data_IF_632721889733
#
_entry.id   IF_632721889733
#
_cell.length_a   1.000
_cell.length_b   1.000
_cell.length_c   1.000
_cell.angle_alpha   90.00
_cell.angle_beta   90.00
_cell.angle_gamma   90.00
#
_symmetry.space_group_name_H-M   'P 1'
#
loop_
_entity.id
_entity.type
_entity.pdbx_description
1 polymer ?
#
# COMPACT_ATOMS: atom_id res chain seq x y z
N UNK A 1 10.79 20.00 -54.96
CA UNK A 1 10.29 19.17 -53.86
C UNK A 1 8.88 19.93 -53.08
N UNK A 2 7.82 19.76 -53.52
CA UNK A 2 6.55 20.08 -52.80
C UNK A 2 7.37 19.22 -51.64
N UNK A 3 6.91 20.45 -50.87
CA UNK A 3 6.22 19.86 -48.70
C UNK A 3 5.01 19.66 -49.12
N UNK A 4 5.19 18.79 -49.19
CA UNK A 4 3.20 17.99 -48.71
C UNK A 4 2.97 18.55 -47.36
N UNK A 5 1.97 19.15 -47.35
CA UNK A 5 0.90 19.96 -46.32
C UNK A 5 0.98 18.70 -45.39
N UNK A 6 1.56 18.23 -44.48
CA UNK A 6 1.15 17.46 -43.67
C UNK A 6 0.55 17.85 -42.50
N UNK A 7 -0.77 17.41 -42.20
CA UNK A 7 -1.93 17.73 -41.06
C UNK A 7 -0.71 16.96 -39.98
N UNK A 8 0.15 17.56 -39.14
CA UNK A 8 1.06 17.28 -38.36
C UNK A 8 -0.17 16.67 -37.15
N UNK A 9 -0.93 17.78 -36.98
CA UNK A 9 -1.82 17.17 -35.76
C UNK A 9 -2.51 16.29 -35.51
N UNK A 10 -3.13 15.94 -36.77
CA UNK A 10 -3.96 14.75 -36.98
C UNK A 10 -3.09 13.25 -37.27
N UNK A 11 -2.30 13.32 -38.05
CA UNK A 11 -1.37 12.32 -37.70
C UNK A 11 -0.46 12.18 -36.82
N UNK A 12 -0.08 13.11 -36.05
CA UNK A 12 0.71 12.53 -34.49
C UNK A 12 -0.63 12.12 -33.80
N UNK A 13 -1.82 12.82 -33.62
CA UNK A 13 -2.70 12.03 -32.93
C UNK A 13 -3.44 10.57 -33.28
N UNK A 14 -3.64 10.01 -33.84
CA UNK A 14 -3.55 9.09 -34.69
C UNK A 14 -2.43 8.01 -34.41
N UNK A 15 -1.14 8.27 -34.36
CA UNK A 15 -0.20 7.33 -34.40
C UNK A 15 0.28 7.02 -33.31
N UNK A 16 -0.53 8.19 -32.16
CA UNK A 16 -0.01 7.27 -30.59
C UNK A 16 -0.91 6.31 -30.12
N UNK A 17 0.32 5.29 -29.29
CA UNK A 17 -0.06 3.93 -28.98
C UNK A 17 -1.40 4.61 -27.97
N UNK A 18 -1.47 5.31 -27.50
CA UNK A 18 -2.31 5.70 -26.00
C UNK A 18 -3.33 6.51 -27.08
N UNK A 19 -4.60 5.72 -25.98
CA UNK A 19 -6.01 5.95 -26.21
C UNK A 19 -5.75 7.32 -25.40
N UNK A 20 -6.81 8.87 -26.70
CA UNK A 20 -6.91 9.92 -25.89
C UNK A 20 -8.03 10.75 -26.50
N UNK A 21 -8.79 11.50 -25.45
CA UNK A 21 -10.09 11.84 -25.49
C UNK A 21 -9.88 13.48 -25.06
N UNK A 22 -10.48 14.20 -25.56
CA UNK A 22 -10.98 15.60 -24.95
C UNK A 22 -12.19 15.70 -24.65
N UNK A 23 -12.93 16.45 -23.43
CA UNK A 23 -14.01 16.84 -22.87
C UNK A 23 -14.22 18.46 -22.69
N UNK A 24 -15.16 18.48 -23.11
CA UNK A 24 -15.90 20.25 -22.65
C UNK A 24 -16.00 20.38 -20.71
N UNK A 25 -16.56 20.96 -20.11
CA UNK A 25 -16.24 21.32 -18.70
C UNK A 25 -17.51 20.11 -18.22
N UNK A 26 -18.50 20.13 -19.13
CA UNK A 26 -19.56 19.30 -18.92
C UNK A 26 -19.61 18.04 -19.23
N UNK A 27 -17.84 17.28 -19.54
CA UNK A 27 -17.74 16.37 -19.60
C UNK A 27 -18.06 15.41 -20.71
N UNK A 28 -18.42 16.10 -21.88
CA UNK A 28 -19.13 15.90 -23.23
C UNK A 28 -17.57 15.62 -23.75
N UNK A 29 -17.93 14.53 -24.54
CA UNK A 29 -16.93 13.98 -25.34
C UNK A 29 -16.38 14.97 -26.69
N UNK A 30 -15.72 15.91 -27.06
CA UNK A 30 -15.42 16.29 -28.10
C UNK A 30 -14.56 15.66 -29.26
N UNK A 31 -13.70 14.87 -28.50
CA UNK A 31 -12.41 13.94 -29.58
C UNK A 31 -12.33 13.02 -28.84
N UNK A 32 -12.21 11.55 -29.52
CA UNK A 32 -12.05 10.43 -29.78
C UNK A 32 -10.70 10.02 -30.36
N UNK A 33 -9.78 9.81 -30.31
CA UNK A 33 -8.29 9.14 -30.58
C UNK A 33 -9.16 7.82 -31.54
N UNK A 34 -8.25 7.02 -33.01
CA UNK A 34 -8.45 5.77 -33.10
C UNK A 34 -7.98 4.91 -32.59
N UNK A 35 -6.32 5.22 -31.55
CA UNK A 35 -6.23 4.24 -30.19
C UNK A 35 -7.31 3.81 -29.43
N UNK A 36 -8.01 4.96 -29.03
CA UNK A 36 -9.06 4.70 -28.07
C UNK A 36 -10.32 4.35 -28.76
N UNK A 37 -10.57 4.20 -29.82
CA UNK A 37 -11.51 3.61 -30.76
C UNK A 37 -11.11 1.53 -30.22
N UNK A 38 -9.15 1.54 -30.50
CA UNK A 38 -8.72 0.27 -30.26
C UNK A 38 -8.67 -0.99 -29.09
N UNK A 39 -8.50 0.21 -28.49
CA UNK A 39 -8.55 0.20 -26.70
C UNK A 39 -9.91 -0.33 -26.37
N UNK A 40 -10.88 0.44 -26.31
CA UNK A 40 -12.46 -0.08 -26.06
C UNK A 40 -13.55 -0.32 -26.76
N UNK A 41 -13.44 -0.51 -27.86
CA UNK A 41 -14.07 -0.81 -28.86
C UNK A 41 -15.15 0.19 -29.33
N UNK A 42 -14.90 1.33 -28.35
CA UNK A 42 -16.03 2.60 -28.84
C UNK A 42 -15.61 3.47 -29.57
N UNK A 43 -15.94 3.26 -30.92
CA UNK A 43 -16.02 4.39 -32.48
C UNK A 43 -15.89 6.25 -31.30
N UNK A 44 -15.87 6.73 -32.51
CA UNK A 44 -16.04 8.40 -32.22
C UNK A 44 -17.18 8.57 -32.60
N UNK A 45 -17.95 8.12 -33.36
CA UNK A 45 -19.43 7.96 -33.75
C UNK A 45 -20.31 7.71 -32.49
N UNK A 46 -19.88 6.73 -31.78
CA UNK A 46 -20.47 6.20 -30.42
C UNK A 46 -20.46 7.04 -29.30
N UNK A 47 -19.17 8.06 -29.29
CA UNK A 47 -19.23 8.94 -27.95
C UNK A 47 -19.15 10.16 -27.95
N UNK A 48 -19.28 10.88 -29.36
CA UNK A 48 -18.48 12.15 -29.19
C UNK A 48 -19.85 12.77 -29.25
N UNK A 49 -20.18 14.06 -28.23
CA UNK A 49 -21.36 14.53 -27.96
C UNK A 49 -21.92 14.18 -27.02
N UNK A 50 -21.41 12.11 -26.47
CA UNK A 50 -21.93 12.13 -24.93
C UNK A 50 -21.31 12.14 -24.11
N UNK A 51 -21.66 12.12 -22.88
CA UNK A 51 -20.51 12.26 -21.31
C UNK A 51 -19.82 10.88 -21.12
N UNK A 52 -18.34 11.00 -20.70
CA UNK A 52 -17.49 9.64 -20.39
C UNK A 52 -18.59 9.10 -19.46
N UNK A 53 -19.42 8.95 -18.50
CA UNK A 53 -19.72 8.46 -17.44
C UNK A 53 -21.45 7.90 -18.12
N UNK A 54 -21.73 8.49 -19.10
CA UNK A 54 -23.39 7.64 -19.53
C UNK A 54 -22.71 6.50 -20.35
N UNK A 55 -22.68 5.35 -19.31
CA UNK A 55 -21.78 4.26 -20.05
C UNK A 55 -21.05 4.12 -20.86
N UNK A 56 -20.34 4.94 -21.35
CA UNK A 56 -19.33 4.75 -22.33
C UNK A 56 -18.15 4.04 -21.45
N UNK A 57 -17.14 4.83 -20.45
CA UNK A 57 -15.72 4.17 -20.26
C UNK A 57 -16.61 3.94 -18.49
N UNK A 58 -17.07 4.51 -17.66
CA UNK A 58 -17.30 4.31 -16.48
C UNK A 58 -16.57 3.88 -15.41
N UNK A 59 -15.82 4.45 -15.50
CA UNK A 59 -14.29 4.20 -14.98
C UNK A 59 -14.58 3.65 -13.36
N UNK A 60 -13.91 2.18 -12.81
CA UNK A 60 -14.08 1.39 -11.53
C UNK A 60 -13.10 1.87 -11.15
N UNK A 61 -12.05 1.55 -9.76
CA UNK A 61 -10.80 0.89 -8.98
C UNK A 61 -10.45 -0.24 -8.99
N UNK A 62 -9.81 -0.62 -8.84
CA UNK A 62 -9.74 -2.09 -8.37
C UNK A 62 -10.14 -2.60 -7.73
N UNK A 63 -11.32 -2.11 -6.85
CA UNK A 63 -12.16 -2.29 -5.93
C UNK A 63 -13.71 -2.48 -6.25
N UNK A 64 -13.72 -2.70 -7.47
CA UNK A 64 -14.98 -2.09 -8.01
C UNK A 64 -16.11 -0.90 -7.80
N UNK A 65 -15.31 -0.38 -7.38
CA UNK A 65 -15.47 0.83 -6.73
C UNK A 65 -16.31 2.34 -7.36
N UNK A 66 -17.19 3.10 -8.30
CA UNK A 66 -17.13 3.75 -9.26
C UNK A 66 -16.49 5.07 -9.36
N UNK A 67 -15.61 5.59 -9.61
CA UNK A 67 -15.45 6.53 -10.24
C UNK A 67 -15.39 7.62 -10.65
N UNK A 68 -16.65 7.02 -11.50
CA UNK A 68 -17.22 8.31 -12.63
C UNK A 68 -18.35 8.77 -11.78
N UNK A 69 -18.44 9.99 -11.50
CA UNK A 69 -18.84 11.20 -10.50
C UNK A 69 -18.25 12.40 -10.77
N UNK A 70 -18.82 12.98 -9.22
CA UNK A 70 -18.05 14.64 -9.36
C UNK A 70 -16.90 13.95 -8.54
N UNK A 71 -16.16 13.72 -7.15
CA UNK A 71 -15.51 13.54 -6.35
C UNK A 71 -14.28 13.27 -6.41
N UNK A 72 -14.67 11.62 -7.27
CA UNK A 72 -13.64 11.07 -7.46
C UNK A 72 -13.13 10.53 -8.99
N UNK A 73 -13.76 11.37 -9.77
CA UNK A 73 -13.42 11.22 -11.22
C UNK A 73 -12.16 11.73 -11.63
N UNK A 74 -11.03 11.12 -11.77
CA UNK A 74 -9.50 11.90 -12.07
C UNK A 74 -9.51 13.18 -13.08
N UNK A 75 -10.62 13.28 -13.79
CA UNK A 75 -10.50 14.39 -15.08
C UNK A 75 -11.46 15.34 -14.48
N UNK A 76 -12.70 15.29 -13.90
CA UNK A 76 -13.57 15.98 -13.24
C UNK A 76 -12.59 16.88 -12.08
N UNK A 77 -11.71 16.28 -11.28
CA UNK A 77 -10.62 16.71 -10.47
C UNK A 77 -9.51 17.51 -10.79
N UNK A 78 -9.22 16.96 -11.57
CA UNK A 78 -8.12 17.80 -12.55
C UNK A 78 -8.83 19.11 -13.02
N UNK A 79 -9.94 19.32 -13.80
CA UNK A 79 -10.62 20.38 -14.17
C UNK A 79 -10.84 21.44 -13.08
N UNK A 80 -11.57 20.94 -11.55
CA UNK A 80 -11.74 21.67 -11.05
C UNK A 80 -10.65 22.23 -10.13
N UNK A 81 -9.68 21.43 -10.08
CA UNK A 81 -8.20 21.94 -8.98
C UNK A 81 -7.38 22.28 -10.34
N UNK A 82 -7.00 22.58 -11.22
CA UNK A 82 -6.45 22.94 -12.53
C UNK A 82 -5.35 22.36 -12.17
N UNK A 83 -5.18 21.32 -11.75
CA UNK A 83 -3.73 20.12 -12.02
C UNK A 83 -3.68 19.42 -12.51
N UNK A 84 -2.33 18.65 -12.95
CA UNK A 84 -2.56 17.32 -13.58
C UNK A 84 -2.43 16.83 -12.90
N UNK A 85 -2.29 15.26 -13.62
CA UNK A 85 -1.90 13.85 -12.66
C UNK A 85 -0.83 13.95 -12.57
N UNK A 86 -0.43 13.53 -11.26
CA UNK A 86 1.06 13.69 -11.14
C UNK A 86 1.79 12.42 -11.43
N UNK A 87 1.19 11.31 -11.49
CA UNK A 87 1.28 10.07 -12.09
C UNK A 87 0.16 9.14 -12.31
N UNK A 88 0.36 8.18 -13.82
CA UNK A 88 -0.58 7.26 -14.25
C UNK A 88 -1.49 7.28 -12.68
N UNK A 89 -3.24 7.26 -12.95
CA UNK A 89 -4.04 6.35 -12.04
C UNK A 89 -4.22 4.70 -12.94
N UNK A 90 -4.46 3.80 -12.24
CA UNK A 90 -5.20 2.07 -12.76
C UNK A 90 -6.07 2.66 -12.64
N UNK A 91 -7.25 2.09 -13.84
CA UNK A 91 -8.57 2.18 -13.32
C UNK A 91 -8.95 1.16 -14.62
N UNK A 92 -10.39 0.97 -14.24
CA UNK A 92 -10.55 -0.52 -15.28
C UNK A 92 -12.30 0.96 -15.76
N UNK A 93 -11.69 0.65 -17.37
CA UNK A 93 -12.71 1.43 -18.06
C UNK A 93 -13.93 0.07 -18.61
N UNK A 94 -14.57 0.50 -19.40
CA UNK A 94 -15.56 -0.32 -19.93
C UNK A 94 -15.57 0.07 -21.45
N UNK A 95 -15.59 -1.44 -21.61
CA UNK A 95 -15.52 -1.33 -22.65
C UNK A 95 -16.67 -1.49 -23.97
N UNK A 96 -16.81 -1.53 -25.06
CA UNK A 96 -18.53 -1.21 -25.69
C UNK A 96 -18.76 -2.90 -25.93
N UNK A 97 -18.46 -3.91 -25.55
CA UNK A 97 -18.80 -5.22 -25.02
C UNK A 97 -19.18 -5.74 -23.86
N UNK A 98 -18.96 -4.95 -22.89
CA UNK A 98 -19.11 -4.90 -21.45
C UNK A 98 -18.07 -5.08 -20.74
N UNK A 99 -16.82 -5.64 -21.35
CA UNK A 99 -16.18 -6.26 -20.64
C UNK A 99 -15.30 -4.72 -19.74
N UNK A 100 -14.29 -5.12 -19.05
CA UNK A 100 -13.46 -3.88 -18.24
C UNK A 100 -12.25 -4.26 -18.63
N UNK A 101 -11.57 -3.31 -18.93
CA UNK A 101 -10.28 -3.03 -19.61
C UNK A 101 -9.19 -2.19 -18.16
N UNK A 102 -7.92 -2.71 -17.85
CA UNK A 102 -7.30 -1.94 -16.74
C UNK A 102 -6.83 -0.70 -18.01
N UNK A 103 -6.49 0.18 -17.69
CA UNK A 103 -6.45 1.33 -18.20
C UNK A 103 -5.03 2.37 -17.24
N UNK A 104 -4.16 2.75 -17.87
CA UNK A 104 -3.28 3.84 -17.02
C UNK A 104 -3.63 5.01 -17.36
N UNK A 105 -4.35 5.94 -16.68
CA UNK A 105 -4.89 7.17 -17.56
C UNK A 105 -3.91 8.26 -16.84
N UNK A 106 -3.74 9.33 -17.43
CA UNK A 106 -3.49 11.02 -17.07
C UNK A 106 -4.84 11.30 -17.35
N UNK A 107 -4.52 12.98 -16.80
CA UNK A 107 -5.46 13.91 -16.87
C UNK A 107 -4.77 14.83 -16.70
N UNK A 108 -5.45 15.89 -17.29
CA UNK A 108 -5.08 16.90 -17.67
C UNK A 108 -5.99 18.16 -18.02
N UNK A 109 -6.22 19.64 -17.12
CA UNK A 109 -7.32 20.78 -17.80
C UNK A 109 -6.62 21.14 -18.93
N UNK A 110 -7.23 21.70 -19.66
CA UNK A 110 -7.23 22.81 -20.96
C UNK A 110 -7.85 24.33 -20.75
N UNK A 111 -6.97 25.29 -21.28
CA UNK A 111 -7.67 26.26 -20.98
C UNK A 111 -7.29 26.92 -22.07
N UNK A 112 -8.64 28.06 -22.15
CA UNK A 112 -8.89 28.96 -23.24
C UNK A 112 -7.39 29.96 -23.43
N UNK A 113 -8.24 31.09 -24.66
CA UNK A 113 -7.15 32.11 -24.59
C UNK A 113 -7.54 32.98 -22.93
N UNK A 114 -8.28 33.04 -22.59
CA UNK A 114 -8.23 33.77 -21.52
C UNK A 114 -7.80 32.84 -19.93
N UNK A 115 -6.89 31.86 -20.12
CA UNK A 115 -6.32 31.22 -19.12
C UNK A 115 -7.38 30.64 -18.37
N UNK A 116 -8.97 30.84 -18.85
CA UNK A 116 -10.23 29.42 -17.54
C UNK A 116 -9.82 28.14 -18.16
N UNK A 117 -10.02 26.90 -17.58
CA UNK A 117 -10.31 25.93 -17.60
C UNK A 117 -11.53 25.97 -18.49
N UNK A 118 -11.29 25.40 -19.68
CA UNK A 118 -12.50 24.96 -20.86
C UNK A 118 -12.91 23.37 -20.93
N UNK A 119 -12.10 22.98 -20.57
CA UNK A 119 -12.42 21.02 -20.81
C UNK A 119 -10.74 20.64 -20.02
N UNK A 120 -11.11 19.24 -20.19
CA UNK A 120 -10.03 18.24 -20.20
C UNK A 120 -9.64 17.15 -21.15
N UNK A 121 -8.62 16.56 -20.75
CA UNK A 121 -7.54 15.66 -21.89
C UNK A 121 -7.62 14.61 -20.92
N UNK A 122 -7.86 13.21 -21.21
CA UNK A 122 -7.54 12.28 -20.67
C UNK A 122 -7.24 11.34 -21.80
N UNK A 123 -5.41 11.23 -21.49
CA UNK A 123 -4.61 9.67 -22.60
C UNK A 123 -5.03 8.84 -20.96
N UNK A 124 -4.82 7.72 -21.94
CA UNK A 124 -5.16 6.44 -21.64
C UNK A 124 -4.20 5.25 -22.42
N UNK A 125 -3.12 4.28 -21.73
CA UNK A 125 -2.61 2.85 -22.28
C UNK A 125 -3.55 1.88 -21.69
N UNK A 126 -3.64 1.05 -22.50
CA UNK A 126 -4.22 -0.80 -22.07
C UNK A 126 -3.23 -1.19 -21.33
N UNK A 127 -3.32 -1.55 -19.98
CA UNK A 127 -2.40 -1.79 -19.08
C UNK A 127 -2.69 -3.43 -19.15
N UNK A 128 -3.81 -4.21 -19.82
CA UNK A 128 -3.61 -5.45 -19.59
C UNK A 128 -2.86 -5.97 -19.30
N UNK A 129 -1.67 -6.67 -19.59
CA UNK A 129 -0.22 -6.82 -19.82
C UNK A 129 0.34 -7.12 -18.52
N UNK A 130 0.48 -5.67 -18.56
CA UNK A 130 1.18 -5.17 -17.22
C UNK A 130 0.53 -5.66 -16.09
N UNK A 131 -0.83 -5.09 -15.78
CA UNK A 131 -1.73 -5.54 -14.84
C UNK A 131 -1.86 -7.10 -14.86
N UNK A 132 -1.85 -7.91 -15.68
CA UNK A 132 -1.39 -9.42 -14.99
C UNK A 132 0.08 -9.62 -14.87
N UNK A 133 0.81 -8.96 -15.26
CA UNK A 133 2.20 -8.82 -14.45
C UNK A 133 1.85 -8.79 -12.77
N UNK A 134 1.72 -7.80 -12.78
CA UNK A 134 1.55 -6.95 -11.33
C UNK A 134 0.41 -8.14 -10.35
N UNK A 135 -0.52 -8.81 -11.05
CA UNK A 135 -1.68 -9.94 -10.81
C UNK A 135 -0.44 -11.39 -9.98
N UNK A 136 0.69 -11.77 -11.19
CA UNK A 136 1.06 -13.00 -10.92
C UNK A 136 2.44 -12.78 -9.93
N UNK A 137 3.03 -11.04 -10.05
CA UNK A 137 4.00 -10.54 -8.85
C UNK A 137 2.91 -10.59 -7.25
N UNK A 138 1.79 -9.98 -6.81
CA UNK A 138 1.37 -10.54 -6.16
C UNK A 138 0.92 -11.36 -5.40
N UNK A 139 0.88 -12.43 -6.57
CA UNK A 139 0.21 -14.13 -5.71
C UNK A 139 1.99 -14.58 -5.50
N UNK A 140 2.64 -14.14 -6.26
CA UNK A 140 4.18 -14.83 -5.43
C UNK A 140 4.46 -14.56 -4.38
N UNK A 141 3.84 -12.89 -3.67
CA UNK A 141 3.94 -12.30 -3.12
C UNK A 141 3.28 -12.84 -1.69
N UNK A 142 2.29 -13.11 -2.02
CA UNK A 142 1.91 -13.78 -1.20
C UNK A 142 2.16 -15.14 -0.54
N UNK A 143 2.64 -15.50 -1.18
CA UNK A 143 2.90 -16.88 -1.05
C UNK A 143 4.18 -16.91 -0.29
N UNK A 144 5.03 -16.02 0.10
CA UNK A 144 6.30 -15.40 0.82
C UNK A 144 5.93 -14.76 1.88
N UNK A 145 4.32 -14.28 2.27
CA UNK A 145 4.24 -14.28 3.62
C UNK A 145 3.47 -15.16 4.40
N UNK A 146 3.85 -15.30 5.42
CA UNK A 146 3.42 -16.31 6.57
C UNK A 146 1.81 -16.16 7.16
N UNK A 147 1.06 -16.75 6.61
CA UNK A 147 -0.31 -16.92 6.87
C UNK A 147 -0.92 -17.57 7.91
N UNK A 148 -0.08 -18.88 7.85
CA UNK A 148 -0.71 -20.09 8.65
C UNK A 148 0.00 -19.37 10.27
N UNK A 149 -0.65 -18.86 10.96
CA UNK A 149 -0.37 -18.18 12.41
C UNK A 149 -0.38 -19.37 13.76
N UNK A 150 0.99 -20.09 13.98
CA UNK A 150 0.97 -21.08 15.46
C UNK A 150 -0.45 -20.74 16.29
N UNK A 151 -0.54 -21.53 16.58
CA UNK A 151 -2.39 -22.12 17.61
C UNK A 151 -1.38 -22.69 19.04
N UNK A 152 -1.78 -21.68 19.84
CA UNK A 152 -1.18 -21.78 21.10
C UNK A 152 -2.39 -21.39 22.22
N UNK A 153 -2.59 -22.38 23.46
CA UNK A 153 -3.57 -22.01 24.29
C UNK A 153 -3.24 -21.05 25.08
N UNK A 154 -1.82 -20.89 25.33
CA UNK A 154 -1.06 -19.67 26.37
C UNK A 154 -1.36 -18.46 25.50
N UNK A 155 -1.14 -17.93 23.77
CA UNK A 155 -0.88 -16.78 23.27
C UNK A 155 -1.67 -17.34 22.49
N UNK A 156 -2.85 -16.35 21.72
CA UNK A 156 -3.26 -15.72 20.47
C UNK A 156 -2.35 -15.18 19.08
N UNK A 157 -2.15 -15.06 18.35
CA UNK A 157 -1.60 -14.43 17.37
C UNK A 157 -2.84 -13.83 16.63
N UNK A 158 -3.24 -12.75 15.73
CA UNK A 158 -3.77 -12.03 14.75
C UNK A 158 -3.07 -11.46 13.95
N UNK A 159 -2.89 -11.46 12.62
CA UNK A 159 -2.50 -10.67 11.88
C UNK A 159 -3.30 -9.75 10.37
N UNK A 160 -2.98 -9.14 9.94
CA UNK A 160 -3.68 -7.86 9.14
C UNK A 160 -2.78 -6.98 8.38
N UNK A 161 -3.12 -7.52 7.08
CA UNK A 161 -2.40 -6.66 5.94
C UNK A 161 -3.36 -6.34 4.89
N UNK A 162 -2.79 -4.90 4.49
CA UNK A 162 -3.16 -4.13 3.87
C UNK A 162 -2.65 -3.40 2.46
N UNK A 163 -1.97 -3.67 1.41
CA UNK A 163 -1.11 -3.38 0.66
C UNK A 163 -2.08 -1.75 -0.20
N UNK A 164 -1.35 -0.88 0.05
CA UNK A 164 -1.70 0.54 -0.64
C UNK A 164 -1.81 0.07 -2.42
N UNK A 165 -0.55 -0.42 -2.73
CA UNK A 165 -0.79 -1.14 -4.11
C UNK A 165 -1.04 -2.51 -4.68
N UNK A 166 -1.51 -3.02 -5.75
CA UNK A 166 -1.20 -4.32 -5.76
C UNK A 166 -0.56 -5.12 -5.22
N UNK A 167 1.18 -4.90 -4.94
CA UNK A 167 2.28 -5.21 -4.12
C UNK A 167 2.80 -4.73 -3.21
N UNK A 168 3.03 -4.75 -2.46
CA UNK A 168 3.46 -3.82 -0.99
C UNK A 168 5.10 -3.89 -0.85
N UNK A 169 5.31 -3.35 0.15
CA UNK A 169 6.68 -2.96 0.56
C UNK A 169 6.51 -3.88 1.68
N UNK A 170 5.91 -3.78 2.48
CA UNK A 170 5.95 -4.35 4.13
C UNK A 170 6.07 -6.35 4.22
N UNK A 171 7.08 -6.75 4.80
CA UNK A 171 7.07 -8.02 5.12
C UNK A 171 7.05 -8.39 6.44
N UNK A 172 5.77 -9.19 7.05
CA UNK A 172 5.67 -10.20 8.28
C UNK A 172 5.77 -11.61 8.42
N UNK A 173 6.33 -12.27 9.11
CA UNK A 173 6.60 -13.45 9.79
C UNK A 173 6.35 -13.64 11.11
N UNK A 174 5.66 -14.55 11.45
CA UNK A 174 5.85 -15.24 12.84
C UNK A 174 5.73 -16.72 12.44
N UNK A 175 6.42 -17.38 13.44
CA UNK A 175 6.75 -18.58 12.93
C UNK A 175 6.95 -19.36 14.81
N UNK A 176 6.42 -20.65 15.19
CA UNK A 176 7.03 -21.54 16.46
C UNK A 176 8.48 -21.48 16.19
N UNK A 177 9.45 -22.10 16.82
CA UNK A 177 10.33 -21.52 17.21
C UNK A 177 11.30 -23.08 17.48
N UNK A 178 10.31 -23.27 19.01
CA UNK A 178 10.18 -24.39 19.52
C UNK A 178 8.92 -24.87 20.61
N UNK A 179 8.88 -25.38 21.39
CA UNK A 179 7.64 -25.79 22.16
C UNK A 179 6.98 -24.66 23.04
N UNK A 180 7.94 -23.46 23.28
CA UNK A 180 7.82 -22.80 24.03
C UNK A 180 7.89 -21.13 23.60
N UNK A 181 8.70 -21.24 22.34
CA UNK A 181 8.75 -20.20 21.45
C UNK A 181 8.60 -19.97 20.25
N UNK A 182 8.12 -18.35 20.21
CA UNK A 182 7.56 -18.01 18.77
C UNK A 182 8.88 -16.87 18.48
N UNK A 183 9.01 -16.51 17.12
CA UNK A 183 9.95 -15.98 16.58
C UNK A 183 8.76 -14.69 15.98
N UNK A 184 9.12 -13.62 15.62
CA UNK A 184 8.23 -12.67 14.66
C UNK A 184 9.48 -11.68 14.51
N UNK A 185 8.14 -11.28 13.05
CA UNK A 185 9.63 -10.14 12.27
C UNK A 185 8.44 -9.49 11.37
N UNK A 186 8.51 -8.20 11.70
CA UNK A 186 8.06 -6.81 10.53
C UNK A 186 8.72 -6.18 10.19
N UNK A 187 8.58 -5.84 8.76
CA UNK A 187 9.61 -5.07 8.48
C UNK A 187 9.01 -4.37 7.14
N UNK A 188 9.30 -3.01 7.16
CA UNK A 188 8.45 -2.15 5.87
C UNK A 188 9.90 -1.53 4.81
N UNK A 189 10.03 -1.76 3.37
CA UNK A 189 11.02 -1.40 2.93
C UNK A 189 10.54 -0.31 2.52
N UNK A 190 11.43 1.16 2.10
CA UNK A 190 11.41 2.41 1.64
C UNK A 190 10.85 2.46 0.25
N UNK A 191 9.78 2.85 -0.13
CA UNK A 191 9.11 3.29 -1.28
C UNK A 191 8.30 1.89 -1.49
N UNK A 192 7.59 1.93 -2.56
CA UNK A 192 5.99 0.91 -3.05
C UNK A 192 6.78 0.61 -4.41
N UNK A 193 5.80 -0.76 -4.39
CA UNK A 193 5.22 -1.45 -5.44
C UNK A 193 6.55 -2.33 -6.11
N UNK A 194 6.39 -2.59 -7.45
CA UNK A 194 7.66 -3.43 -7.39
C UNK A 194 8.95 -4.03 -6.87
N UNK A 195 9.85 -2.64 -6.87
CA UNK A 195 11.01 -2.60 -6.38
C UNK A 195 10.79 -3.11 -4.90
N UNK A 196 9.76 -2.56 -4.12
CA UNK A 196 9.71 -2.81 -2.66
C UNK A 196 9.51 -4.14 -2.54
N UNK A 197 8.49 -4.68 -3.33
CA UNK A 197 8.12 -6.11 -3.26
C UNK A 197 9.12 -7.19 -3.65
N UNK A 198 10.33 -6.64 -4.56
CA UNK A 198 11.03 -7.86 -4.49
C UNK A 198 12.42 -8.16 -3.28
N UNK A 199 12.07 -6.64 -2.74
CA UNK A 199 13.31 -6.94 -1.32
C UNK A 199 12.13 -7.25 -0.31
N UNK A 200 10.36 -7.59 -0.08
CA UNK A 200 10.10 -8.24 0.73
C UNK A 200 10.53 -9.99 0.81
N UNK A 201 10.67 -9.88 -0.92
CA UNK A 201 10.53 -11.54 -1.12
C UNK A 201 11.95 -12.25 -0.62
N UNK A 202 12.84 -11.05 -0.94
CA UNK A 202 14.72 -11.40 0.06
C UNK A 202 14.74 -11.50 0.84
N UNK A 203 13.83 -10.54 2.00
CA UNK A 203 13.22 -10.78 3.36
C UNK A 203 13.34 -12.08 3.63
N UNK A 204 12.13 -12.69 2.53
CA UNK A 204 11.33 -13.89 3.32
C UNK A 204 12.52 -15.21 3.04
N UNK A 205 13.42 -14.51 2.29
CA UNK A 205 14.16 -15.71 1.97
C UNK A 205 15.36 -15.58 3.01
N UNK A 206 16.14 -14.60 3.55
CA UNK A 206 16.34 -14.51 4.66
C UNK A 206 15.96 -14.91 6.07
N UNK A 207 14.56 -14.39 6.13
CA UNK A 207 13.93 -15.27 7.00
C UNK A 207 13.97 -16.66 7.67
N UNK A 208 13.54 -17.39 6.34
CA UNK A 208 13.82 -18.85 6.75
C UNK A 208 15.09 -19.15 6.46
N UNK A 209 16.05 -19.05 5.67
CA UNK A 209 17.27 -18.79 6.11
C UNK A 209 17.87 -18.67 8.13
N UNK A 210 17.97 -17.67 8.39
CA UNK A 210 18.01 -17.39 10.12
C UNK A 210 16.86 -17.20 10.82
N UNK A 211 15.93 -17.36 10.76
CA UNK A 211 14.62 -17.60 11.98
C UNK A 211 15.36 -18.61 12.92
N UNK A 212 16.38 -19.38 12.94
CA UNK A 212 16.49 -20.32 13.86
C UNK A 212 17.54 -19.46 14.97
N UNK A 213 17.91 -18.26 14.66
CA UNK A 213 19.41 -17.56 14.96
C UNK A 213 17.89 -16.53 15.90
N UNK A 214 16.82 -16.17 16.21
CA UNK A 214 15.89 -15.34 16.87
C UNK A 214 16.15 -15.35 17.58
N UNK A 215 16.40 -16.52 18.50
CA UNK A 215 16.63 -16.43 19.99
C UNK A 215 17.67 -15.57 20.31
N UNK A 216 18.17 -15.05 19.79
CA UNK A 216 19.33 -13.82 19.92
C UNK A 216 18.57 -13.04 19.24
N UNK A 217 17.64 -12.24 18.76
CA UNK A 217 16.94 -11.38 17.90
C UNK A 217 18.40 -9.88 17.75
N UNK A 218 19.58 -9.62 18.51
CA UNK A 218 20.60 -8.90 17.90
C UNK A 218 20.98 -9.39 17.30
N UNK A 219 21.77 -10.72 17.39
CA UNK A 219 22.23 -11.32 16.27
C UNK A 219 21.51 -11.71 15.03
N UNK A 220 20.28 -12.41 14.86
CA UNK A 220 19.24 -11.98 14.08
C UNK A 220 19.09 -10.55 13.41
N UNK A 221 19.28 -9.11 13.60
CA UNK A 221 19.40 -8.28 13.26
C UNK A 221 20.57 -8.20 12.27
N UNK A 222 21.43 -8.30 12.73
CA UNK A 222 22.94 -7.88 12.41
C UNK A 222 23.30 -8.48 11.24
N UNK A 223 22.66 -9.97 11.42
CA UNK A 223 22.71 -11.03 10.17
C UNK A 223 21.93 -10.40 8.86
N UNK A 224 21.27 -9.92 9.08
CA UNK A 224 20.29 -9.20 8.13
C UNK A 224 20.11 -8.22 7.81
N UNK A 225 20.68 -6.75 8.61
CA UNK A 225 21.40 -5.87 8.03
C UNK A 225 22.76 -6.19 7.06
N UNK A 226 23.17 -7.50 7.22
CA UNK A 226 24.71 -7.45 6.62
C UNK A 226 24.75 -8.20 4.89
N UNK A 227 23.13 -8.64 5.29
CA UNK A 227 22.86 -9.28 3.89
C UNK A 227 22.22 -8.27 3.22
N UNK A 228 21.22 -7.04 4.05
CA UNK A 228 20.71 -6.59 2.82
C UNK A 228 21.85 -5.75 2.75
N UNK A 229 22.90 -4.97 3.21
CA UNK A 229 23.71 -4.22 2.87
C UNK A 229 24.50 -4.63 1.36
N UNK A 230 24.85 -5.83 1.47
CA UNK A 230 25.08 -6.20 0.24
C UNK A 230 24.84 -6.30 -1.24
N UNK A 231 23.19 -6.01 -1.13
CA UNK A 231 22.55 -5.84 -2.03
C UNK A 231 22.04 -4.57 -2.37
N UNK A 232 21.50 -4.06 -1.41
CA UNK A 232 21.14 -2.65 -1.12
C UNK A 232 22.04 -1.67 -1.67
N UNK A 233 22.07 -1.08 -2.92
CA UNK A 233 23.09 -0.16 -3.57
C UNK A 233 22.52 1.35 -3.73
N UNK A 234 21.42 1.62 -3.87
CA UNK A 234 20.54 2.34 -3.89
C UNK A 234 19.82 3.17 -3.33
N UNK A 235 20.34 3.59 -1.86
CA UNK A 235 19.82 4.22 -0.84
C UNK A 235 18.50 3.57 -0.44
N UNK A 236 18.43 2.42 -0.72
CA UNK A 236 16.80 2.03 -0.11
C UNK A 236 17.14 0.92 1.07
N UNK A 237 16.54 0.69 2.03
CA UNK A 237 16.69 0.02 3.54
C UNK A 237 15.45 -0.29 3.77
N UNK A 238 15.46 -1.16 5.00
CA UNK A 238 13.99 -1.54 5.56
C UNK A 238 14.48 -1.13 7.08
N UNK A 239 12.70 -0.50 6.91
CA UNK A 239 12.85 -0.54 9.12
C UNK A 239 11.86 -1.70 9.12
N UNK A 240 12.30 -2.51 10.75
CA UNK A 240 11.68 -3.47 11.20
C UNK A 240 11.66 -3.49 12.23
N UNK A 241 11.01 -4.60 12.98
CA UNK A 241 10.81 -5.21 14.22
C UNK A 241 10.67 -6.21 14.31
N UNK A 242 12.04 -6.97 15.11
CA UNK A 242 12.04 -9.07 14.79
C UNK A 242 12.31 -8.91 16.89
N UNK A 243 11.98 -10.12 16.74
CA UNK A 243 11.68 -10.77 18.17
C UNK A 243 11.45 -12.10 18.35
N UNK A 244 11.67 -12.79 19.68
CA UNK A 244 11.01 -13.67 20.21
C UNK A 244 9.85 -13.35 21.24
N UNK A 245 8.95 -14.22 21.40
CA UNK A 245 8.31 -14.17 22.60
C UNK A 245 8.20 -15.86 23.26
N UNK A 246 8.70 -15.76 24.96
CA UNK A 246 8.52 -17.28 25.22
C UNK A 246 7.45 -17.23 26.10
N UNK A 247 6.49 -18.51 25.89
CA UNK A 247 4.96 -18.03 26.21
C UNK A 247 4.85 -18.65 27.92
N UNK A 248 6.04 -19.55 27.71
CA UNK A 248 5.84 -19.90 29.31
C UNK A 248 6.18 -19.00 30.13
N UNK A 249 7.28 -18.25 29.82
CA UNK A 249 7.26 -17.09 30.98
C UNK A 249 6.79 -15.76 30.93
N UNK A 250 5.91 -15.48 29.63
CA UNK A 250 5.16 -14.54 29.10
C UNK A 250 6.34 -13.47 29.16
N UNK A 251 7.44 -13.49 28.27
CA UNK A 251 8.21 -12.71 28.53
C UNK A 251 8.30 -12.30 26.85
N UNK A 252 9.54 -11.77 26.27
CA UNK A 252 9.45 -10.81 25.38
C UNK A 252 10.72 -11.06 24.92
N UNK A 253 11.31 -10.19 24.02
CA UNK A 253 12.54 -9.32 23.60
C UNK A 253 12.46 -9.67 22.46
N UNK A 254 12.72 -7.99 22.10
CA UNK A 254 12.49 -7.38 20.89
C UNK A 254 14.01 -6.43 20.49
N UNK A 255 14.30 -6.18 19.26
CA UNK A 255 15.02 -5.41 18.19
C UNK A 255 14.38 -4.66 17.69
N UNK A 256 14.48 -3.63 17.20
CA UNK A 256 13.69 -2.27 16.49
C UNK A 256 15.02 -1.86 15.78
N UNK A 257 14.99 -1.82 14.12
CA UNK A 257 15.83 -1.16 13.28
C UNK A 257 15.43 -0.34 12.24
N UNK A 258 14.61 0.60 13.08
CA UNK A 258 14.89 1.93 12.80
C UNK A 258 12.92 2.12 12.70
N UNK A 259 12.30 0.99 12.75
CA UNK A 259 10.56 0.74 12.71
C UNK A 259 9.73 1.53 14.00
N UNK A 260 8.42 1.75 14.05
CA UNK A 260 7.53 2.28 14.79
C UNK A 260 7.62 1.31 16.15
N UNK A 261 7.44 1.87 17.22
CA UNK A 261 7.61 1.63 18.70
C UNK A 261 6.81 0.14 18.75
N UNK A 262 6.53 -0.73 19.35
CA UNK A 262 6.20 -1.73 20.01
C UNK A 262 4.60 -1.43 21.18
N UNK A 263 3.49 -1.22 20.61
CA UNK A 263 2.66 -1.05 21.90
C UNK A 263 2.17 -2.21 22.37
N UNK A 264 2.21 -1.59 24.01
CA UNK A 264 1.78 -3.21 24.94
C UNK A 264 0.58 -2.05 25.73
N UNK A 265 -0.79 -3.24 25.15
CA UNK A 265 -1.72 -2.18 25.70
C UNK A 265 -1.76 -3.59 27.17
N UNK A 266 -2.45 -3.05 28.33
CA UNK A 266 -2.17 -3.98 29.69
C UNK A 266 -3.87 -4.35 29.89
N UNK A 267 -3.60 -5.38 30.51
CA UNK A 267 -5.04 -6.02 31.10
C UNK A 267 -5.92 -5.21 31.58
N UNK A 268 -5.19 -3.75 32.40
CA UNK A 268 -6.25 -3.23 32.69
C UNK A 268 -6.63 -2.02 32.05
N UNK A 269 -5.84 -1.88 30.50
CA UNK A 269 -5.95 -0.74 29.52
C UNK A 269 -4.97 0.00 29.34
N UNK A 270 -4.15 0.17 30.48
CA UNK A 270 -2.66 1.07 30.44
C UNK A 270 -1.95 0.71 29.12
N UNK A 271 -1.53 1.98 28.10
CA UNK A 271 -0.73 1.66 26.83
C UNK A 271 0.54 1.76 27.26
N UNK A 272 1.41 1.30 27.15
CA UNK A 272 3.53 1.35 27.12
C UNK A 272 3.43 1.21 26.00
N UNK A 273 4.57 2.22 25.68
CA UNK A 273 5.32 2.06 24.23
C UNK A 273 6.32 1.54 24.36
N UNK A 274 7.34 0.28 23.94
CA UNK A 274 8.30 0.17 24.17
C UNK A 274 9.10 0.15 22.81
N UNK A 275 9.75 1.25 23.38
CA UNK A 275 10.88 2.15 22.02
C UNK A 275 12.44 1.39 22.34
N UNK A 276 12.94 0.61 20.89
CA UNK A 276 14.61 0.16 20.82
C UNK A 276 14.44 1.01 19.46
N UNK A 277 16.19 1.00 19.99
CA UNK A 277 16.66 1.84 18.83
C UNK A 277 17.85 0.98 18.37
N UNK A 278 17.46 1.55 16.80
CA UNK A 278 18.56 0.44 15.94
C UNK A 278 18.62 1.01 14.84
N UNK A 279 19.35 1.35 13.53
CA UNK A 279 19.75 2.14 12.46
C UNK A 279 18.57 1.08 11.25
N UNK A 280 17.76 1.48 10.05
CA UNK A 280 17.34 0.89 9.33
C UNK A 280 18.25 -0.10 9.06
N UNK A 281 18.18 -1.13 8.47
CA UNK A 281 18.39 -2.72 7.78
C UNK A 281 19.13 -2.13 6.06
N UNK A 282 20.00 -2.14 5.89
CA UNK A 282 21.00 -1.66 4.89
C UNK A 282 21.18 -0.18 4.20
N UNK A 283 21.02 0.66 5.75
CA UNK A 283 21.23 1.47 5.75
C UNK A 283 22.88 2.00 6.04
N UNK A 284 23.39 1.18 7.13
CA UNK A 284 24.70 1.50 7.37
C UNK A 284 25.50 -0.19 7.50
N UNK A 285 26.46 -0.80 6.89
CA UNK A 285 27.30 -1.42 6.56
C UNK A 285 27.62 -2.30 8.36
N UNK A 286 28.25 -1.12 9.19
CA UNK A 286 28.06 -1.84 10.69
C UNK A 286 26.95 -0.76 11.30
N UNK A 287 25.97 -1.42 12.34
CA UNK A 287 24.90 -1.05 12.95
C UNK A 287 24.82 -2.05 14.49
N UNK A 288 24.56 -1.06 15.19
CA UNK A 288 24.43 -2.17 16.74
C UNK A 288 22.99 -1.74 16.87
N UNK A 289 22.47 -3.16 17.62
CA UNK A 289 21.11 -3.38 17.75
C UNK A 289 20.57 -3.40 19.40
N UNK A 290 20.22 -2.70 19.84
CA UNK A 290 19.69 -2.68 21.55
C UNK A 290 18.67 -4.33 21.53
N UNK A 291 19.03 -4.73 22.34
CA UNK A 291 17.73 -5.60 22.56
C UNK A 291 16.81 -5.14 23.96
N UNK A 292 15.34 -5.03 23.65
CA UNK A 292 14.79 -4.82 24.84
C UNK A 292 13.95 -6.11 25.63
N UNK A 293 13.99 -6.20 26.49
CA UNK A 293 13.36 -7.20 27.00
C UNK A 293 11.95 -6.94 28.40
N UNK A 294 11.07 -7.22 28.17
CA UNK A 294 9.82 -7.25 28.79
C UNK A 294 9.02 -8.20 29.79
N UNK A 295 7.76 -8.10 30.29
CA UNK A 295 7.12 -9.20 30.61
C UNK A 295 5.80 -8.93 30.47
N UNK A 296 4.85 -9.82 30.11
CA UNK A 296 3.18 -9.44 30.02
C UNK A 296 3.01 -10.75 30.96
N UNK A 297 1.26 -10.03 31.36
CA UNK A 297 0.51 -10.84 31.91
C UNK A 297 -0.58 -11.34 30.91
N UNK A 298 -1.51 -11.96 31.63
CA UNK A 298 -2.47 -12.80 30.72
C UNK A 298 -3.38 -11.31 30.89
N UNK A 299 -4.09 -11.42 29.63
CA UNK A 299 -4.91 -10.13 29.09
C UNK A 299 -3.97 -9.07 28.48
N UNK A 300 -2.90 -9.36 28.74
CA UNK A 300 -2.01 -8.03 28.03
C UNK A 300 -2.12 -8.33 25.96
N UNK A 301 -1.96 -7.10 25.26
CA UNK A 301 -1.80 -7.36 24.20
C UNK A 301 -0.83 -6.23 23.81
N UNK A 302 -0.31 -7.34 23.01
CA UNK A 302 1.40 -6.59 22.17
C UNK A 302 0.68 -5.96 20.81
N UNK A 303 1.08 -5.33 19.91
CA UNK A 303 0.42 -4.84 19.03
C UNK A 303 1.74 -4.20 18.28
N UNK A 304 2.28 -4.68 17.41
CA UNK A 304 3.45 -4.14 16.27
C UNK A 304 2.54 -3.80 14.92
N UNK A 305 3.32 -2.75 14.27
CA UNK A 305 2.62 -1.95 12.95
C UNK A 305 3.85 -1.63 12.14
N UNK A 306 3.66 -1.22 10.82
CA UNK A 306 4.19 -0.44 10.12
C UNK A 306 3.74 0.96 10.32
N UNK A 307 4.41 2.02 9.59
CA UNK A 307 4.49 2.87 9.44
C UNK A 307 2.93 3.42 8.96
N UNK A 308 2.36 2.81 7.93
CA UNK A 308 1.19 2.95 7.59
C UNK A 308 0.03 3.44 8.15
N UNK A 309 0.08 2.61 9.63
CA UNK A 309 -0.72 2.54 10.73
C UNK A 309 -0.85 3.97 11.27
N UNK A 310 0.42 4.54 11.29
CA UNK A 310 0.53 6.37 12.19
C UNK A 310 0.63 7.31 11.11
N UNK A 311 0.77 7.30 9.98
CA UNK A 311 0.87 8.34 8.84
C UNK A 311 -0.21 8.54 8.21
N UNK A 312 -1.55 7.92 8.32
CA UNK A 312 -2.84 8.00 8.31
C UNK A 312 -3.40 9.71 8.29
N UNK A 313 -3.57 10.15 7.50
CA UNK A 313 -4.29 11.82 7.32
C UNK A 313 -5.65 11.59 7.43
N UNK A 314 -6.49 12.64 8.05
CA UNK A 314 -7.78 12.84 8.21
C UNK A 314 -7.61 14.06 6.92
N UNK A 315 -9.18 13.94 6.68
CA UNK A 315 -9.47 15.56 5.81
C UNK A 315 -9.25 16.35 6.04
N UNK A 316 -8.34 16.83 7.13
CA UNK A 316 -7.90 18.14 7.29
C UNK A 316 -6.35 18.05 6.79
N UNK A 317 -5.79 16.80 6.59
CA UNK A 317 -4.34 16.89 6.42
C UNK A 317 -3.78 16.54 7.88
N UNK A 318 -4.56 16.16 9.02
CA UNK A 318 -4.05 15.97 10.07
C UNK A 318 -3.29 14.56 10.39
N UNK A 319 -1.65 14.38 10.54
CA UNK A 319 -1.83 12.89 10.48
C UNK A 319 -2.03 12.08 11.93
N UNK A 320 -2.31 10.71 11.92
CA UNK A 320 -2.81 10.22 13.00
C UNK A 320 -1.67 10.13 14.64
N UNK A 321 -0.69 9.55 13.89
CA UNK A 321 0.46 9.43 14.82
C UNK A 321 0.24 8.53 15.87
N UNK A 322 1.19 7.94 16.42
CA UNK A 322 1.37 7.14 17.69
C UNK A 322 -0.10 7.33 18.97
N UNK A 323 0.15 8.33 18.89
CA UNK A 323 -0.94 8.90 20.24
C UNK A 323 -2.53 8.75 19.25
N UNK A 324 -2.58 9.01 18.50
CA UNK A 324 -4.10 8.77 17.69
C UNK A 324 -4.05 7.49 17.54
N UNK A 325 -3.10 6.58 17.40
CA UNK A 325 -3.36 5.11 17.48
C UNK A 325 -3.96 4.85 18.65
N UNK A 326 -3.09 4.90 19.58
CA UNK A 326 -3.52 4.63 21.41
C UNK A 326 -5.11 5.25 21.66
N UNK A 327 -5.17 6.52 21.03
CA UNK A 327 -6.99 7.09 21.33
C UNK A 327 -7.61 5.61 20.41
N UNK A 328 -7.77 5.25 19.15
CA UNK A 328 -8.10 4.87 18.47
C UNK A 328 -8.44 3.64 19.43
N UNK A 329 -6.80 2.63 20.09
CA UNK A 329 -7.36 1.03 20.25
C UNK A 329 -8.09 1.58 21.47
N UNK A 330 -7.87 2.33 22.82
CA UNK A 330 -8.67 3.27 24.00
C UNK A 330 -9.88 2.99 23.63
N UNK A 331 -10.66 3.68 22.19
CA UNK A 331 -11.86 4.20 21.78
C UNK A 331 -12.42 2.30 21.78
N UNK A 332 -11.66 1.30 21.23
CA UNK A 332 -12.37 -0.13 20.69
C UNK A 332 -12.13 -0.91 22.06
N UNK A 333 -11.80 -0.31 23.05
CA UNK A 333 -12.04 -1.01 24.58
C UNK A 333 -10.51 -2.05 24.74
N UNK A 334 -9.54 -1.77 23.99
CA UNK A 334 -8.27 -3.02 23.95
C UNK A 334 -7.99 -2.64 25.15
N UNK A 335 -7.38 -4.00 26.04
CA UNK A 335 -7.51 -5.05 25.37
C UNK A 335 -8.56 -6.30 25.29
N UNK A 336 -9.85 -5.54 25.46
CA UNK A 336 -11.05 -6.63 25.92
C UNK A 336 -10.66 -7.95 24.90
N UNK A 337 -11.16 -9.09 25.53
CA UNK A 337 -11.74 -10.17 24.73
C UNK A 337 -12.60 -10.28 23.68
N UNK A 338 -12.25 -10.51 22.47
CA UNK A 338 -13.35 -10.23 21.39
C UNK A 338 -13.01 -9.04 20.36
N UNK A 339 -12.49 -8.21 20.84
CA UNK A 339 -12.16 -7.25 20.00
C UNK A 339 -11.30 -7.43 18.95
N UNK A 340 -11.35 -7.73 17.26
CA UNK A 340 -10.67 -8.26 16.34
C UNK A 340 -10.07 -7.11 15.86
N UNK A 341 -8.68 -7.67 15.05
CA UNK A 341 -7.90 -7.06 14.53
C UNK A 341 -8.09 -6.52 13.34
N UNK A 342 -9.65 -6.51 12.81
CA UNK A 342 -10.11 -6.24 11.61
C UNK A 342 -10.91 -5.42 12.39
N UNK A 343 -11.18 -4.65 13.05
CA UNK A 343 -11.97 -3.48 13.63
C UNK A 343 -11.21 -2.37 13.98
N UNK A 344 -9.57 -2.57 14.33
CA UNK A 344 -8.10 -1.75 14.19
C UNK A 344 -8.52 -1.63 13.07
N UNK A 345 -7.99 -1.98 11.73
CA UNK A 345 -7.89 -1.67 10.36
C UNK A 345 -9.10 -0.96 10.23
N UNK A 346 -10.65 -1.05 10.00
CA UNK A 346 -11.68 -0.29 9.99
C UNK A 346 -11.78 1.02 10.23
N UNK A 347 -11.21 1.05 11.66
CA UNK A 347 -11.14 2.43 12.54
C UNK A 347 -9.96 3.24 11.66
N UNK A 348 -8.79 2.40 11.48
CA UNK A 348 -7.84 3.33 11.05
C UNK A 348 -8.63 3.86 9.66
N UNK A 349 -9.00 3.08 8.55
CA UNK A 349 -9.79 3.42 7.54
C UNK A 349 -10.72 4.75 7.58
N UNK A 350 -11.66 4.11 8.36
CA UNK A 350 -12.29 5.60 8.85
C UNK A 350 -12.05 7.15 9.28
N UNK A 351 -10.61 6.89 9.70
CA UNK A 351 -9.84 7.93 10.11
C UNK A 351 -9.63 8.59 9.13
N UNK A 352 -8.93 7.71 7.89
CA UNK A 352 -9.06 8.56 6.70
C UNK A 352 -9.98 9.25 6.19
N UNK A 353 -11.43 9.06 6.40
CA UNK A 353 -12.17 9.25 5.87
C UNK A 353 -12.43 8.98 4.03
N UNK A 354 -11.80 8.15 3.81
CA UNK A 354 -12.16 7.13 2.58
C UNK A 354 -10.97 7.73 1.74
N UNK A 355 -10.37 8.82 2.20
CA UNK A 355 -9.50 8.82 1.61
C UNK A 355 -8.00 7.52 1.33
N UNK A 356 -7.51 7.15 0.77
CA UNK A 356 -6.87 6.49 0.02
C UNK A 356 -5.11 6.18 0.45
N UNK A 357 -4.95 5.54 1.32
CA UNK A 357 -3.70 5.02 2.10
C UNK A 357 -2.45 5.07 1.45
N UNK A 358 -1.75 6.10 2.01
CA UNK A 358 -0.45 6.48 1.79
C UNK A 358 0.57 5.35 1.25
N UNK A 359 0.59 4.66 2.41
CA UNK A 359 1.59 3.41 2.51
C UNK A 359 0.76 2.08 2.70
N UNK A 360 1.27 1.09 2.81
CA UNK A 360 1.06 -0.25 3.29
C UNK A 360 0.93 -0.03 4.54
N UNK A 361 -0.05 -0.99 4.99
CA UNK A 361 -0.52 -1.03 6.25
C UNK A 361 -0.34 -2.68 6.90
N UNK A 362 0.58 -2.61 7.54
CA UNK A 362 0.31 -3.81 8.66
C UNK A 362 0.38 -4.03 9.89
N UNK A 363 -0.36 -4.59 10.88
CA UNK A 363 -0.81 -4.60 11.67
C UNK A 363 -0.40 -6.45 12.40
N UNK A 364 0.00 -6.71 13.62
CA UNK A 364 0.87 -7.78 13.95
C UNK A 364 0.02 -8.12 15.41
N UNK A 365 -0.56 -8.44 15.96
CA UNK A 365 -1.10 -8.67 17.28
C UNK A 365 -1.01 -9.72 17.81
N UNK A 366 -0.28 -9.65 18.96
CA UNK A 366 -0.05 -11.05 19.88
C UNK A 366 -1.27 -10.72 21.55
N UNK A 367 -1.86 -12.04 21.95
CA UNK A 367 -2.26 -11.65 23.04
C UNK A 367 -2.37 -13.26 24.04
N UNK A 368 -1.49 -12.75 25.34
CA UNK A 368 -1.27 -13.60 26.54
C UNK A 368 -2.93 -13.93 27.20
N UNK A 369 -2.93 -15.09 27.05
CA UNK A 369 -4.18 -16.05 28.28
C UNK A 369 -3.52 -15.97 29.40
#
# INVERSE_FOLDING_TARGET
>A
MTMVDIPIADIFLDFLNDGLYVCDRERRILYWSKSAERITGWTADDVVGHRCLDNILVHIDKDGRQLCGEEFCPLHRSMRTDRRSSTPLIVFGQTKTGGRVPLAVSVSPIHGADGQVIGGVETFTDYTESYANLERARRIQNLSLEHDLPQDSRVGFSTNYLPHDMIGGDYFALRQLDADHYGFFLADVMGHGVAASLYTMYLSSLWNRYNHTLMNPAEFAQLLNRELCQIVRDESFATALCGVLDAARKSVRVVSAGGPPLVVVRSDGRTELVEATGLPFGFAGVAEYDEREFRCAPGDCLLMFTDGAIEIHDAAGTMLGTEGLIGILNSLGYPESGIRIESLQEALLCYSNGIRLEDDLTLLEVRFS
#
